data_IF_250137767624
#
_entry.id   IF_250137767624
#
_cell.length_a   1.000
_cell.length_b   1.000
_cell.length_c   1.000
_cell.angle_alpha   90.00
_cell.angle_beta   90.00
_cell.angle_gamma   90.00
#
_symmetry.space_group_name_H-M   'P 1'
#
loop_
_entity.id
_entity.type
_entity.pdbx_description
1 polymer ?
#
# COMPACT_ATOMS: atom_id res chain seq x y z
N UNK A 1 1.52 -9.33 4.17
CA UNK A 1 0.85 -9.82 4.11
C UNK A 1 -0.05 -11.35 4.78
N UNK A 2 0.76 -12.02 5.07
CA UNK A 2 0.72 -13.07 5.82
C UNK A 2 0.95 -13.51 7.18
N UNK A 3 1.58 -12.39 7.83
CA UNK A 3 1.62 -12.56 9.03
C UNK A 3 0.82 -12.00 9.87
N UNK A 4 0.54 -12.42 10.97
CA UNK A 4 -0.82 -12.60 11.26
C UNK A 4 -0.55 -11.53 12.62
N UNK A 5 0.87 -10.79 13.05
CA UNK A 5 1.10 -9.82 13.92
C UNK A 5 0.33 -8.38 13.40
N UNK A 6 0.44 -8.30 12.17
CA UNK A 6 -0.06 -6.67 11.19
C UNK A 6 -1.68 -6.90 11.31
N UNK A 7 -2.22 -7.95 11.70
CA UNK A 7 -3.70 -8.03 11.74
C UNK A 7 -4.26 -7.88 12.99
N UNK A 8 -3.41 -8.05 13.74
CA UNK A 8 -3.59 -8.14 15.30
C UNK A 8 -2.93 -5.86 15.79
N UNK A 9 -2.05 -5.72 15.10
CA UNK A 9 -1.34 -4.11 15.03
C UNK A 9 -2.36 -3.23 14.68
N UNK A 10 -3.26 -3.40 13.52
CA UNK A 10 -3.89 -1.80 12.23
C UNK A 10 -5.34 -2.95 12.33
N UNK A 11 -6.45 -1.94 12.12
CA UNK A 11 -8.00 -2.18 11.83
C UNK A 11 -8.12 -2.28 10.25
N UNK A 12 -7.02 -1.39 9.88
CA UNK A 12 -7.05 -1.96 8.28
C UNK A 12 -5.39 -2.11 7.41
N UNK A 13 -5.24 -2.61 6.66
CA UNK A 13 -4.44 -2.98 5.58
C UNK A 13 -4.68 -2.80 4.46
N UNK A 14 -4.05 -1.65 3.88
CA UNK A 14 -4.34 -0.76 2.08
C UNK A 14 -3.11 -1.63 1.68
N UNK A 15 -3.38 -2.90 1.10
CA UNK A 15 -2.20 -3.50 0.07
C UNK A 15 -2.10 -2.87 -1.49
N UNK A 16 -1.56 -2.14 -1.74
CA UNK A 16 -1.76 -1.07 -3.28
C UNK A 16 -0.07 -2.17 -3.86
N UNK A 17 -0.85 -2.38 -5.07
CA UNK A 17 0.29 -2.64 -6.12
C UNK A 17 0.04 -2.10 -7.66
N UNK A 18 0.96 -1.28 -7.93
CA UNK A 18 0.90 -0.33 -9.18
C UNK A 18 1.92 -1.28 -10.47
N UNK A 19 1.05 -1.37 -11.80
CA UNK A 19 1.55 -2.09 -12.56
C UNK A 19 1.40 -1.29 -13.93
N UNK A 20 2.04 -1.55 -14.81
CA UNK A 20 1.54 -1.42 -16.07
C UNK A 20 0.71 -1.78 -17.20
N UNK A 21 0.67 -2.96 -17.10
CA UNK A 21 -0.46 -3.92 -17.64
C UNK A 21 -1.33 -4.81 -16.45
N UNK A 22 -2.50 -5.40 -16.51
CA UNK A 22 -3.20 -6.32 -15.47
C UNK A 22 -2.54 -7.72 -15.23
N UNK A 23 -1.72 -7.98 -16.70
CA UNK A 23 -1.03 -9.21 -16.52
C UNK A 23 0.00 -9.04 -15.59
N UNK A 24 0.30 -8.03 -15.33
CA UNK A 24 1.74 -7.73 -14.55
C UNK A 24 0.83 -7.82 -12.57
N UNK A 25 -0.18 -7.99 -12.71
CA UNK A 25 -0.90 -7.90 -10.88
C UNK A 25 -0.71 -9.24 -10.81
N UNK A 26 0.63 -10.04 -10.52
CA UNK A 26 1.11 -10.77 -10.11
C UNK A 26 0.18 -11.22 -8.64
N UNK A 27 0.08 -12.75 -8.07
CA UNK A 27 -0.55 -13.09 -6.88
C UNK A 27 -1.73 -12.19 -6.72
N UNK A 28 -3.01 -11.74 -7.83
CA UNK A 28 -4.17 -11.48 -7.72
C UNK A 28 -4.88 -12.86 -7.28
N UNK A 29 -4.77 -13.88 -7.92
CA UNK A 29 -5.66 -15.18 -6.85
C UNK A 29 -4.99 -15.62 -5.48
N UNK A 30 -4.07 -15.58 -5.29
CA UNK A 30 -3.70 -15.84 -3.64
C UNK A 30 -4.91 -14.76 -2.90
N UNK A 31 -3.82 -13.27 -3.38
CA UNK A 31 -5.03 -12.21 -2.24
C UNK A 31 -6.32 -12.17 -2.39
N UNK A 32 -6.89 -12.27 -3.51
CA UNK A 32 -8.41 -12.36 -3.61
C UNK A 32 -9.13 -13.30 -3.10
N UNK A 33 -8.64 -14.78 -3.37
CA UNK A 33 -9.22 -16.15 -3.10
C UNK A 33 -8.81 -16.73 -1.85
N UNK A 34 -7.39 -17.00 -2.04
CA UNK A 34 -6.94 -17.79 -1.14
C UNK A 34 -6.65 -17.87 -0.01
N UNK A 35 -6.12 -16.11 0.37
CA UNK A 35 -5.94 -15.88 1.51
C UNK A 35 -6.83 -14.88 2.52
N UNK A 36 -8.35 -14.87 1.45
CA UNK A 36 -9.56 -14.69 2.50
C UNK A 36 -9.82 -16.17 3.20
N UNK A 37 -9.92 -16.86 2.15
CA UNK A 37 -10.26 -18.51 2.73
C UNK A 37 -9.29 -19.42 3.68
N UNK A 38 -8.32 -18.67 3.96
CA UNK A 38 -7.33 -19.38 4.73
C UNK A 38 -7.63 -19.74 6.07
N UNK A 39 -7.56 -20.80 6.94
CA UNK A 39 -8.20 -21.07 7.84
C UNK A 39 -8.19 -20.92 9.36
N UNK A 40 -6.73 -20.04 9.04
CA UNK A 40 -6.12 -19.08 10.53
C UNK A 40 -6.20 -17.75 9.88
N UNK A 41 -6.56 -17.11 9.13
CA UNK A 41 -5.85 -15.84 8.71
C UNK A 41 -7.58 -15.45 8.14
N UNK A 42 -8.31 -16.33 7.53
CA UNK A 42 -9.26 -15.82 6.36
C UNK A 42 -10.15 -14.81 6.76
N UNK A 43 -10.78 -14.78 8.46
CA UNK A 43 -11.72 -14.12 9.01
C UNK A 43 -10.69 -12.28 9.37
N UNK A 44 -9.72 -12.52 9.66
CA UNK A 44 -9.08 -11.10 9.56
C UNK A 44 -8.52 -10.53 8.08
N UNK A 45 -8.27 -11.32 7.25
CA UNK A 45 -8.16 -11.13 5.54
C UNK A 45 -9.28 -10.48 5.16
N UNK A 46 -10.42 -10.79 5.48
CA UNK A 46 -11.90 -10.45 5.12
C UNK A 46 -12.05 -9.34 5.76
N UNK A 47 -12.03 -9.03 6.80
CA UNK A 47 -12.63 -7.92 7.90
C UNK A 47 -11.27 -6.44 7.40
N UNK A 48 -10.16 -6.88 7.52
CA UNK A 48 -8.80 -5.90 7.48
C UNK A 48 -7.96 -5.93 6.37
N UNK A 49 -8.05 -6.70 5.68
CA UNK A 49 -7.44 -6.49 4.08
C UNK A 49 -8.12 -5.93 3.05
N UNK A 50 -7.65 -4.60 2.35
CA UNK A 50 -8.36 -3.97 0.85
C UNK A 50 -7.08 -4.11 0.08
N UNK A 51 -7.54 -4.74 -0.71
CA UNK A 51 -6.30 -5.20 -2.15
C UNK A 51 -7.07 -3.84 -2.97
N UNK A 52 -6.08 -3.05 -3.28
CA UNK A 52 -6.17 -1.83 -4.32
C UNK A 52 -5.11 -1.74 -5.42
N UNK A 53 -4.95 -2.53 -6.26
CA UNK A 53 -4.18 -2.31 -7.32
C UNK A 53 -4.76 -1.48 -8.85
N UNK A 54 -3.41 -0.96 -9.51
CA UNK A 54 -3.31 0.01 -10.38
C UNK A 54 -3.15 0.09 -11.32
N UNK A 55 -2.95 0.37 -12.69
CA UNK A 55 -2.40 0.01 -13.69
C UNK A 55 -2.63 1.37 -14.62
N UNK A 56 -1.38 1.51 -15.28
CA UNK A 56 -1.01 2.76 -15.69
C UNK A 56 -1.38 2.66 -17.68
N UNK A 57 -1.39 1.92 -18.20
CA UNK A 57 -1.32 1.81 -19.80
C UNK A 57 -2.41 0.75 -20.48
N UNK A 58 -3.40 0.17 -19.82
CA UNK A 58 -4.46 -0.31 -20.54
C UNK A 58 -5.74 -0.06 -19.60
N UNK A 59 -7.17 0.15 -19.70
CA UNK A 59 -8.26 0.60 -18.84
C UNK A 59 -8.73 -0.60 -17.90
N UNK A 60 -8.44 -0.19 -16.68
CA UNK A 60 -8.54 -0.66 -15.17
C UNK A 60 -9.63 0.28 -14.34
N UNK A 61 -9.98 -0.75 -13.36
CA UNK A 61 -11.08 -0.44 -12.33
C UNK A 61 -10.11 0.67 -11.37
N UNK A 62 -9.11 1.01 -11.08
CA UNK A 62 -7.96 1.81 -10.62
C UNK A 62 -6.97 2.18 -11.97
N UNK A 63 -6.88 2.94 -12.22
CA UNK A 63 -5.80 3.62 -13.29
C UNK A 63 -5.44 4.63 -13.22
N UNK A 64 -4.16 4.59 -12.82
CA UNK A 64 -3.15 5.90 -12.63
C UNK A 64 -1.75 5.38 -11.54
N UNK A 65 -0.68 6.27 -10.99
CA UNK A 65 -0.10 6.12 -10.78
C UNK A 65 -0.33 5.96 -9.27
N UNK A 66 0.32 5.14 -8.51
CA UNK A 66 -0.10 5.29 -6.37
C UNK A 66 0.46 6.53 -5.74
N UNK A 67 1.19 7.31 -6.89
CA UNK A 67 1.77 8.69 -6.21
C UNK A 67 0.56 9.92 -6.52
N UNK A 68 0.27 9.59 -7.68
CA UNK A 68 -0.92 10.47 -8.35
C UNK A 68 -2.32 10.36 -7.41
N UNK A 69 -2.95 8.96 -7.10
CA UNK A 69 -3.81 8.57 -6.57
C UNK A 69 -4.27 8.76 -5.16
N UNK A 70 -2.73 9.09 -4.38
CA UNK A 70 -2.70 9.14 -2.80
C UNK A 70 -2.33 10.42 -2.76
N UNK A 71 -1.66 11.41 -3.94
CA UNK A 71 -1.75 13.02 -4.06
C UNK A 71 -2.92 13.61 -3.77
N UNK A 72 -3.74 13.20 -4.39
CA UNK A 72 -4.96 13.15 -4.56
C UNK A 72 -6.07 12.73 -3.71
N UNK A 73 -6.01 12.09 -2.78
CA UNK A 73 -6.90 11.37 -1.88
C UNK A 73 -7.74 10.39 -2.40
N UNK A 74 -7.49 10.29 -3.86
CA UNK A 74 -8.46 9.29 -4.54
C UNK A 74 -8.35 8.08 -3.99
N UNK A 75 -7.14 7.54 -3.78
CA UNK A 75 -6.97 6.47 -2.86
C UNK A 75 -7.82 5.75 -2.03
N UNK A 76 -7.78 7.19 -0.45
CA UNK A 76 -7.69 7.42 0.37
C UNK A 76 -9.89 6.98 0.23
N UNK A 77 -10.42 7.81 -0.58
CA UNK A 77 -11.46 7.65 -0.91
C UNK A 77 -12.17 6.71 -1.50
N UNK A 78 -11.23 5.82 -2.31
CA UNK A 78 -11.79 4.53 -3.04
C UNK A 78 -11.89 3.31 -1.79
N UNK A 79 -11.16 3.40 -1.35
CA UNK A 79 -10.80 2.03 -0.22
C UNK A 79 -12.01 2.97 1.14
N UNK A 80 -12.33 4.05 1.31
CA UNK A 80 -13.35 4.22 2.52
C UNK A 80 -12.61 4.79 3.71
N UNK A 81 -11.54 5.64 3.27
CA UNK A 81 -10.41 5.72 4.62
C UNK A 81 -10.60 7.69 4.46
N UNK A 82 -10.33 7.80 5.48
CA UNK A 82 -9.79 9.35 6.09
C UNK A 82 -8.86 10.16 4.48
N UNK A 83 -8.66 11.51 4.88
CA UNK A 83 -7.12 11.91 4.78
C UNK A 83 -6.17 11.33 5.84
N UNK A 84 -5.00 11.41 5.26
CA UNK A 84 -3.74 10.94 6.18
C UNK A 84 -3.60 11.24 7.20
N UNK A 85 -3.40 10.92 8.08
CA UNK A 85 -3.47 10.92 9.42
C UNK A 85 -2.03 10.55 10.21
N UNK A 86 -1.01 11.19 10.86
CA UNK A 86 0.25 10.92 11.18
C UNK A 86 0.12 9.82 12.66
N UNK A 87 -1.17 10.20 13.40
CA UNK A 87 -1.92 9.88 14.24
C UNK A 87 -2.03 7.83 13.97
N UNK A 88 -2.19 7.53 13.30
CA UNK A 88 -3.58 6.51 13.01
C UNK A 88 -2.42 6.03 11.38
N UNK A 89 -1.89 6.45 10.99
CA UNK A 89 -1.59 6.38 9.44
C UNK A 89 0.13 5.40 9.43
N UNK A 90 0.07 4.49 8.84
CA UNK A 90 1.30 4.04 8.88
C UNK A 90 1.95 2.98 7.18
N UNK A 91 2.93 3.76 7.13
CA UNK A 91 3.10 3.14 5.52
C UNK A 91 4.72 2.50 6.17
N UNK A 92 4.47 1.42 4.72
CA UNK A 92 5.82 0.83 4.00
C UNK A 92 5.75 0.51 2.60
N UNK A 93 6.77 1.42 1.96
CA UNK A 93 6.79 1.97 0.90
C UNK A 93 8.07 1.10 0.15
N UNK A 94 7.87 0.25 -0.81
CA UNK A 94 8.87 -0.91 -1.53
C UNK A 94 8.88 -0.50 -3.21
N UNK A 95 9.38 0.40 -4.01
CA UNK A 95 9.30 0.55 -5.09
C UNK A 95 10.59 1.14 -5.86
N UNK A 96 10.69 1.66 -7.07
CA UNK A 96 11.82 2.76 -8.01
C UNK A 96 12.30 4.01 -6.78
N UNK A 97 13.64 4.09 -7.11
CA UNK A 97 14.54 5.56 -6.74
C UNK A 97 13.18 6.50 -6.84
N UNK A 98 12.93 6.80 -8.04
CA UNK A 98 11.54 8.07 -8.34
C UNK A 98 10.57 8.01 -7.66
N UNK A 99 10.00 6.88 -7.42
CA UNK A 99 8.52 6.80 -6.65
C UNK A 99 9.01 6.90 -5.66
N UNK A 100 9.82 6.13 -4.40
CA UNK A 100 10.36 5.99 -3.46
C UNK A 100 10.48 7.65 -2.64
N UNK A 101 11.29 8.73 -3.72
CA UNK A 101 11.40 9.86 -3.26
C UNK A 101 9.97 10.86 -3.02
N UNK A 102 8.74 10.77 -4.55
CA UNK A 102 7.85 10.85 -4.53
C UNK A 102 6.67 10.73 -3.68
N UNK A 103 6.86 9.42 -2.96
CA UNK A 103 5.93 9.54 -1.50
C UNK A 103 6.29 9.96 -0.58
N UNK A 104 8.13 9.91 -0.44
CA UNK A 104 8.39 10.03 1.09
C UNK A 104 8.43 11.88 1.05
N UNK A 105 8.41 12.90 -0.15
CA UNK A 105 8.05 14.06 -0.12
C UNK A 105 6.68 14.15 -0.31
N UNK A 106 5.79 13.41 -0.78
CA UNK A 106 4.18 13.80 -0.40
C UNK A 106 4.04 13.24 1.28
N UNK A 107 4.67 12.50 1.75
CA UNK A 107 4.17 12.11 3.51
C UNK A 107 4.57 12.65 4.25
N UNK A 108 6.37 13.32 4.12
CA UNK A 108 6.43 14.14 5.00
C UNK A 108 6.06 15.97 4.68
N UNK A 109 5.46 16.01 3.68
CA UNK A 109 4.64 17.58 3.37
C UNK A 109 3.12 17.16 4.13
N UNK A 110 2.84 16.06 4.32
CA UNK A 110 1.43 15.17 5.47
C UNK A 110 2.02 15.45 6.77
N UNK A 111 3.00 15.62 7.71
CA UNK A 111 3.70 15.70 8.78
C UNK A 111 3.88 14.12 9.23
N UNK A 112 4.26 13.34 8.44
CA UNK A 112 4.59 12.12 8.70
C UNK A 112 5.91 12.26 8.63
N UNK A 113 6.88 11.15 9.05
CA UNK A 113 8.13 10.87 9.09
C UNK A 113 8.68 9.43 9.26
N UNK A 114 10.03 9.11 8.56
CA UNK A 114 10.78 8.46 8.29
C UNK A 114 10.77 7.79 9.24
N UNK A 115 11.13 6.62 9.46
CA UNK A 115 12.12 5.42 10.31
C UNK A 115 13.82 5.33 10.19
N UNK A 116 14.11 6.30 10.74
CA UNK A 116 15.68 6.64 10.47
C UNK A 116 16.52 5.97 11.78
N UNK A 117 17.88 5.01 11.50
CA UNK A 117 18.56 4.33 12.60
C UNK A 117 17.97 3.92 13.29
N UNK A 118 16.67 3.10 13.35
CA UNK A 118 16.48 2.30 14.30
C UNK A 118 15.26 2.91 15.59
N UNK A 119 15.34 4.40 15.11
CA UNK A 119 14.07 5.36 15.81
C UNK A 119 12.82 4.95 15.08
N UNK A 120 11.95 3.90 15.42
CA UNK A 120 10.37 3.81 14.64
C UNK A 120 9.70 5.41 14.82
N UNK A 121 9.02 5.43 13.48
CA UNK A 121 8.27 6.28 13.00
C UNK A 121 7.01 6.08 12.60
N UNK A 122 6.43 6.94 11.40
CA UNK A 122 5.33 6.84 10.61
C UNK A 122 5.68 6.17 9.38
N UNK A 123 6.64 5.70 8.86
CA UNK A 123 7.16 5.24 7.71
C UNK A 123 7.93 4.45 7.67
N UNK A 124 8.33 3.23 6.76
CA UNK A 124 9.78 2.94 5.99
C UNK A 124 9.65 2.57 4.70
N UNK A 125 11.19 2.93 4.14
CA UNK A 125 10.97 2.66 2.95
C UNK A 125 12.27 2.14 2.40
N UNK A 126 12.22 1.02 1.57
CA UNK A 126 13.17 -0.25 0.80
C UNK A 126 12.75 -0.02 -0.67
N UNK A 127 14.27 0.06 -1.24
CA UNK A 127 14.31 -0.13 -2.92
C UNK A 127 14.47 -1.53 -3.24
N UNK A 128 13.14 -1.36 -4.28
CA UNK A 128 12.64 -2.49 -4.90
C UNK A 128 14.03 -3.38 -6.03
N UNK A 129 15.11 -1.87 -6.21
CA UNK A 129 15.79 -2.81 -7.28
C UNK A 129 16.97 -1.07 -7.12
N UNK A 130 17.99 -1.41 -7.73
CA UNK A 130 18.97 -0.35 -8.11
C UNK A 130 19.12 -0.24 -9.81
N UNK A 131 18.95 0.68 -10.37
CA UNK A 131 19.14 1.25 -11.60
C UNK A 131 20.97 1.28 -11.76
N UNK A 132 21.02 0.30 -12.30
CA UNK A 132 22.68 0.60 -13.06
C UNK A 132 22.95 1.34 -13.82
#
# INVERSE_FOLDING_TARGET
IRDPEIYEQYDKIVLTHGCRHVEELAYRELITEHLPAHEYLGNDVRDKLIYYPTVTREPFRNNGRLTDLLRSGKLQADVGLGPLDAATDRFMICGSPTMLKEICELLDSRGLRESRHGEAAHYVIERAFVES
#
